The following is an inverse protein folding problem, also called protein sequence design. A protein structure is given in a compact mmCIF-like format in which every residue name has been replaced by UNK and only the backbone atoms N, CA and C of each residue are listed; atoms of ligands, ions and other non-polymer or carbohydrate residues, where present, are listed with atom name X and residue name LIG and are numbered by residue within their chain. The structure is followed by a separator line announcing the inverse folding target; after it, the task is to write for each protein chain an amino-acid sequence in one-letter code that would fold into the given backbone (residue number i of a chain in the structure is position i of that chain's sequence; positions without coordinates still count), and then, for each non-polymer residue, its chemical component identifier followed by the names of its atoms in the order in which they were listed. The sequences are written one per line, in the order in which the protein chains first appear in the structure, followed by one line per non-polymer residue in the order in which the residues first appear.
data_IF_465748239145
#
_entry.id   IF_465748239145
#
_cell.length_a   1.000
_cell.length_b   1.000
_cell.length_c   1.000
_cell.angle_alpha   90.00
_cell.angle_beta   90.00
_cell.angle_gamma   90.00
#
_symmetry.space_group_name_H-M   'P 1'
#
loop_
_entity.id
_entity.type
_entity.pdbx_description
1 polymer ?
#
# COMPACT_ATOMS: atom_id res chain seq x y z
N UNK A 1 -9.03 8.30 -42.17
CA UNK A 1 -8.17 9.40 -41.67
C UNK A 1 -8.54 10.12 -40.43
N UNK A 2 -9.75 9.71 -40.00
CA UNK A 2 -10.55 10.42 -38.93
C UNK A 2 -10.04 9.87 -37.41
N UNK A 3 -9.60 8.75 -37.21
CA UNK A 3 -9.41 8.16 -36.02
C UNK A 3 -7.67 8.16 -35.49
N UNK A 4 -7.05 8.54 -36.62
CA UNK A 4 -5.66 9.07 -35.70
C UNK A 4 -5.41 10.13 -34.92
N UNK A 5 -6.23 11.34 -35.95
CA UNK A 5 -6.19 12.78 -35.19
C UNK A 5 -6.96 12.56 -33.71
N UNK A 6 -7.84 11.51 -33.37
CA UNK A 6 -8.70 11.90 -32.02
C UNK A 6 -7.75 10.79 -31.30
N UNK A 7 -6.79 10.14 -31.47
CA UNK A 7 -5.84 9.27 -30.62
C UNK A 7 -4.54 10.29 -30.61
N UNK A 8 -3.71 11.23 -31.70
CA UNK A 8 -2.88 12.45 -30.91
C UNK A 8 -3.70 13.08 -29.99
N UNK A 9 -4.37 13.70 -30.83
CA UNK A 9 -5.16 14.52 -29.62
C UNK A 9 -5.52 13.98 -28.25
N UNK A 10 -5.65 12.53 -27.86
CA UNK A 10 -5.74 12.54 -26.28
C UNK A 10 -4.42 11.95 -25.75
N UNK A 11 -3.56 11.63 -26.84
CA UNK A 11 -1.77 11.87 -26.45
C UNK A 11 -1.67 12.85 -25.86
N UNK A 12 -2.17 14.03 -26.84
CA UNK A 12 -0.91 15.47 -26.74
C UNK A 12 -1.63 15.93 -24.81
N UNK A 13 -3.36 15.83 -24.83
CA UNK A 13 -3.97 16.01 -23.77
C UNK A 13 -3.25 15.66 -22.72
N UNK A 14 -2.96 14.18 -22.86
CA UNK A 14 -2.63 13.35 -21.53
C UNK A 14 -0.98 13.46 -21.43
N UNK A 15 -0.45 14.31 -21.98
CA UNK A 15 1.24 14.69 -22.31
C UNK A 15 1.33 16.22 -21.42
N UNK A 16 0.11 17.16 -21.96
CA UNK A 16 -0.32 18.50 -21.11
C UNK A 16 -0.58 18.26 -19.63
N UNK A 17 -1.39 16.87 -19.43
CA UNK A 17 -1.86 16.78 -18.01
C UNK A 17 -0.58 16.29 -17.22
N UNK A 18 0.58 15.36 -17.58
CA UNK A 18 1.20 14.96 -17.29
C UNK A 18 2.39 16.63 -16.97
N UNK A 19 2.33 16.76 -17.75
CA UNK A 19 3.24 18.10 -17.74
C UNK A 19 2.92 19.03 -16.33
N UNK A 20 1.57 19.62 -16.72
CA UNK A 20 1.15 20.24 -15.42
C UNK A 20 1.39 19.95 -14.10
N UNK A 21 0.95 18.39 -14.01
CA UNK A 21 1.66 17.69 -13.00
C UNK A 21 3.13 17.71 -12.47
N UNK A 22 3.74 17.75 -13.12
CA UNK A 22 5.34 17.38 -13.09
C UNK A 22 5.92 19.31 -12.51
N UNK A 23 5.04 19.90 -13.05
CA UNK A 23 5.22 21.60 -12.69
C UNK A 23 4.85 22.29 -11.29
N UNK A 24 3.58 21.28 -11.14
CA UNK A 24 3.17 21.85 -9.45
C UNK A 24 4.03 20.83 -8.48
N UNK A 25 4.49 19.61 -8.82
CA UNK A 25 5.40 18.75 -8.01
C UNK A 25 6.42 19.32 -7.99
N UNK A 26 6.92 19.76 -8.56
CA UNK A 26 8.34 20.68 -9.02
C UNK A 26 8.16 22.23 -7.80
N UNK A 27 7.49 23.01 -7.66
CA UNK A 27 7.18 23.93 -7.23
C UNK A 27 6.62 23.04 -5.51
N UNK A 28 6.28 22.28 -5.24
CA UNK A 28 5.23 21.90 -4.24
C UNK A 28 6.30 20.80 -3.61
N UNK A 29 7.71 20.63 -3.71
CA UNK A 29 8.54 19.37 -3.08
C UNK A 29 8.36 18.78 -1.53
N UNK A 30 8.17 20.24 -1.21
CA UNK A 30 7.47 20.11 0.63
C UNK A 30 6.21 18.95 0.99
N UNK A 31 5.45 18.94 -0.22
CA UNK A 31 4.25 18.11 -0.59
C UNK A 31 4.64 17.04 -0.77
N UNK A 32 5.40 16.70 -1.63
CA UNK A 32 5.73 15.42 -2.14
C UNK A 32 6.86 14.55 -1.40
N UNK A 33 7.80 15.32 -0.23
CA UNK A 33 8.32 14.41 0.41
C UNK A 33 7.34 14.17 1.63
N UNK A 34 6.19 14.95 2.19
CA UNK A 34 5.75 14.92 2.91
C UNK A 34 4.82 13.69 2.49
N UNK A 35 4.27 13.18 1.52
CA UNK A 35 3.41 12.29 0.87
C UNK A 35 4.35 10.81 0.69
N UNK A 36 5.71 10.76 0.47
CA UNK A 36 6.58 9.67 0.48
C UNK A 36 6.90 9.58 1.75
N UNK A 37 7.22 10.35 2.63
CA UNK A 37 7.49 10.00 4.21
C UNK A 37 6.28 9.47 5.04
N UNK A 38 4.94 9.84 4.56
CA UNK A 38 3.65 9.29 5.20
C UNK A 38 3.56 7.89 4.38
N UNK A 39 4.03 7.50 3.02
CA UNK A 39 3.73 6.17 2.39
C UNK A 39 4.93 5.32 2.93
N UNK A 40 5.69 5.76 2.97
CA UNK A 40 7.01 5.00 3.88
C UNK A 40 6.69 4.40 5.23
N UNK A 41 6.31 5.53 6.03
CA UNK A 41 5.56 4.93 7.38
C UNK A 41 4.79 4.04 7.51
N UNK A 42 3.57 3.99 6.31
CA UNK A 42 2.79 3.51 6.34
C UNK A 42 2.92 1.86 5.74
N UNK A 43 3.65 1.72 4.60
CA UNK A 43 4.76 0.51 4.28
C UNK A 43 5.61 -0.25 5.90
N UNK A 44 5.57 0.42 5.81
CA UNK A 44 6.83 -0.25 7.89
C UNK A 44 6.01 -0.56 8.44
N UNK A 45 4.91 0.10 8.76
CA UNK A 45 3.91 -0.43 9.73
C UNK A 45 3.54 -1.27 9.37
N UNK A 46 2.92 -1.88 8.19
CA UNK A 46 2.34 -2.85 7.73
C UNK A 46 3.13 -3.86 7.19
N UNK A 47 4.55 -3.95 7.15
CA UNK A 47 5.71 -5.03 7.14
C UNK A 47 5.87 -5.27 8.67
N UNK A 48 6.10 -4.55 9.42
CA UNK A 48 5.78 -4.99 10.92
C UNK A 48 4.80 -5.79 12.11
N UNK A 49 3.41 -6.09 10.56
CA UNK A 49 2.58 -6.46 11.57
C UNK A 49 3.11 -7.96 11.28
N UNK A 50 3.68 -8.30 10.38
CA UNK A 50 4.34 -9.60 10.01
C UNK A 50 5.05 -10.20 11.46
N UNK A 51 5.64 -9.52 11.80
CA UNK A 51 6.91 -9.53 13.35
C UNK A 51 5.60 -9.44 14.24
N UNK A 52 4.76 -8.71 14.30
CA UNK A 52 3.62 -8.67 15.33
C UNK A 52 3.06 -10.23 15.49
N UNK A 53 2.53 -11.15 14.71
CA UNK A 53 2.03 -12.17 14.22
C UNK A 53 3.27 -13.41 14.56
N UNK A 54 4.30 -13.34 13.77
CA UNK A 54 5.81 -13.88 14.41
C UNK A 54 5.74 -14.12 15.67
N UNK A 55 5.63 -12.80 16.64
CA UNK A 55 6.02 -12.95 18.19
C UNK A 55 4.28 -13.58 18.67
N UNK A 56 3.49 -13.55 18.29
CA UNK A 56 2.26 -14.20 18.66
C UNK A 56 2.14 -15.53 18.72
N UNK A 57 3.02 -15.72 17.73
CA UNK A 57 2.92 -17.74 17.85
C UNK A 57 4.38 -18.36 19.27
N UNK A 58 4.65 -16.94 19.71
CA UNK A 58 5.73 -17.78 20.57
C UNK A 58 7.44 -17.58 19.78
N UNK A 59 7.23 -17.68 18.85
CA UNK A 59 8.73 -17.66 17.92
C UNK A 59 9.69 -16.59 18.57
N UNK A 60 11.07 -17.10 18.52
CA UNK A 60 12.07 -16.33 19.15
C UNK A 60 13.32 -16.55 18.37
N UNK A 61 13.32 -16.85 17.31
CA UNK A 61 14.45 -17.48 16.42
C UNK A 61 15.10 -16.36 15.42
N UNK A 62 14.29 -15.54 14.93
CA UNK A 62 14.54 -14.65 13.75
C UNK A 62 14.12 -13.44 14.51
N UNK A 63 15.37 -12.58 13.95
CA UNK A 63 15.31 -11.13 14.24
C UNK A 63 14.15 -9.69 13.41
N UNK A 64 13.69 -8.84 14.15
CA UNK A 64 12.53 -8.48 13.48
C UNK A 64 12.94 -7.66 12.12
N UNK A 65 13.82 -7.34 11.77
CA UNK A 65 14.73 -6.45 11.00
C UNK A 65 14.46 -7.33 9.69
N UNK A 66 15.10 -8.77 9.73
CA UNK A 66 14.77 -9.98 8.53
C UNK A 66 13.28 -10.14 8.25
N UNK A 67 12.52 -10.14 9.32
CA UNK A 67 10.77 -10.59 8.99
C UNK A 67 10.72 -9.67 8.18
N UNK A 68 10.94 -8.14 8.38
CA UNK A 68 10.72 -7.24 8.03
C UNK A 68 10.77 -6.79 6.62
N UNK A 69 12.69 -7.17 6.12
CA UNK A 69 13.03 -7.28 4.93
C UNK A 69 12.43 -8.44 4.13
N UNK A 70 12.13 -9.42 4.61
CA UNK A 70 11.27 -10.78 3.91
C UNK A 70 9.88 -9.92 3.40
N UNK A 71 9.54 -9.33 4.72
CA UNK A 71 7.72 -8.81 3.87
C UNK A 71 7.68 -7.90 2.99
N UNK A 72 9.13 -7.18 2.66
CA UNK A 72 9.61 -5.94 1.70
C UNK A 72 9.41 -6.31 0.53
N UNK A 73 10.29 -7.09 0.62
CA UNK A 73 10.83 -8.00 -0.80
C UNK A 73 9.65 -9.15 -1.42
N UNK A 74 8.54 -9.23 -0.22
CA UNK A 74 7.14 -10.11 -1.24
C UNK A 74 6.53 -9.07 -1.47
N UNK A 75 6.57 -7.75 -1.04
CA UNK A 75 5.54 -6.28 -1.63
C UNK A 75 5.86 -6.17 -2.62
N UNK A 76 7.16 -5.63 -3.03
CA UNK A 76 7.46 -5.11 -4.13
C UNK A 76 7.76 -6.10 -5.41
N UNK A 77 7.78 -7.66 -5.43
CA UNK A 77 7.87 -8.44 -6.05
C UNK A 77 6.41 -8.78 -6.62
N UNK A 78 5.63 -8.38 -5.33
CA UNK A 78 4.16 -8.50 -6.51
C UNK A 78 3.52 -7.29 -6.96
N UNK A 79 4.39 -6.15 -6.16
CA UNK A 79 3.46 -4.63 -7.22
C UNK A 79 4.02 -4.92 -8.55
N UNK A 80 4.71 -5.18 -8.77
CA UNK A 80 5.97 -5.65 -9.99
C UNK A 80 5.66 -6.52 -11.47
N UNK A 81 4.59 -7.07 -10.68
CA UNK A 81 3.55 -8.04 -11.51
C UNK A 81 2.44 -7.47 -11.63
N UNK A 82 2.41 -7.06 -13.39
CA UNK A 82 0.78 -6.65 -13.86
C UNK A 82 -0.42 -7.47 -13.47
N UNK A 83 -0.75 -8.21 -12.22
CA UNK A 83 -1.76 -9.29 -12.35
C UNK A 83 -2.94 -8.58 -10.85
N UNK A 84 -4.07 -8.24 -11.16
CA UNK A 84 -4.82 -7.53 -10.68
C UNK A 84 -4.99 -8.05 -9.04
N UNK A 85 -4.25 -7.80 -7.80
CA UNK A 85 -4.51 -7.92 -6.81
C UNK A 85 -3.27 -8.42 -5.92
N UNK A 86 -2.35 -8.83 -6.93
CA UNK A 86 -1.22 -10.27 -6.87
C UNK A 86 -1.80 -11.46 -6.38
N UNK A 87 -2.95 -11.38 -5.85
CA UNK A 87 -3.42 -12.81 -5.11
C UNK A 87 -3.10 -14.29 -5.53
N UNK A 88 -2.68 -14.98 -5.13
CA UNK A 88 -1.79 -16.43 -5.56
C UNK A 88 -0.16 -16.41 -5.30
N UNK A 89 0.19 -15.42 -6.22
CA UNK A 89 1.68 -15.16 -6.30
C UNK A 89 2.15 -14.75 -4.96
N UNK A 90 1.48 -13.94 -4.16
CA UNK A 90 1.92 -13.47 -2.91
C UNK A 90 1.65 -14.38 -1.85
N UNK A 91 1.24 -15.45 -2.12
CA UNK A 91 0.47 -16.01 -1.21
C UNK A 91 1.72 -17.47 -1.54
N UNK A 92 2.17 -18.18 -2.58
CA UNK A 92 3.15 -18.73 -3.04
C UNK A 92 4.78 -17.98 -2.66
N UNK A 93 4.90 -16.81 -2.81
CA UNK A 93 6.27 -16.12 -2.30
C UNK A 93 6.12 -15.89 -0.82
N UNK A 94 4.77 -16.11 -0.07
CA UNK A 94 4.96 -16.11 1.77
C UNK A 94 5.52 -17.29 1.92
N UNK A 95 4.85 -18.20 1.22
CA UNK A 95 4.68 -19.74 1.03
C UNK A 95 6.49 -19.62 1.60
N UNK A 96 6.88 -19.89 0.55
CA UNK A 96 8.68 -20.02 0.12
C UNK A 96 9.38 -19.27 0.62
N UNK A 97 9.31 -18.35 0.94
CA UNK A 97 10.12 -17.37 1.31
C UNK A 97 10.14 -17.26 3.20
N UNK A 98 8.98 -17.91 3.66
CA UNK A 98 8.66 -17.51 5.33
C UNK A 98 8.67 -19.65 5.77
N UNK A 99 8.87 -20.19 5.10
CA UNK A 99 8.76 -21.69 5.15
C UNK A 99 10.05 -21.70 6.59
N UNK A 100 11.37 -21.10 6.37
CA UNK A 100 12.57 -21.69 7.67
C UNK A 100 12.11 -20.35 8.66
N UNK A 101 11.04 -19.59 8.48
CA UNK A 101 10.63 -18.65 9.63
C UNK A 101 9.77 -18.92 10.24
N UNK A 102 8.69 -19.37 10.11
CA UNK A 102 7.61 -19.99 10.66
C UNK A 102 7.21 -21.44 11.12
N UNK A 103 7.70 -22.39 10.29
CA UNK A 103 7.87 -23.82 9.64
C UNK A 103 6.87 -24.12 9.04
N UNK A 104 6.80 -24.94 9.15
CA UNK A 104 5.30 -25.90 8.18
C UNK A 104 3.81 -25.84 9.00
N UNK A 105 4.17 -25.73 10.14
CA UNK A 105 2.59 -25.67 10.96
C UNK A 105 2.09 -24.88 11.06
N UNK A 106 3.24 -23.70 11.14
CA UNK A 106 2.69 -22.47 11.69
C UNK A 106 2.71 -21.24 10.19
N UNK A 107 3.07 -21.80 9.27
CA UNK A 107 3.49 -21.01 8.00
C UNK A 107 1.76 -20.82 7.25
N UNK A 108 1.05 -21.77 7.53
CA UNK A 108 -0.38 -21.00 6.81
C UNK A 108 -1.19 -20.30 8.13
N UNK A 109 -1.49 -20.74 8.89
CA UNK A 109 -2.01 -19.36 9.78
C UNK A 109 -1.37 -18.32 10.11
N UNK A 110 0.00 -18.20 10.31
CA UNK A 110 1.23 -17.25 9.93
C UNK A 110 0.70 -16.16 8.68
N UNK A 111 0.54 -16.78 7.57
CA UNK A 111 0.09 -16.40 6.80
C UNK A 111 -0.99 -15.59 6.66
N UNK A 112 -2.21 -15.86 6.99
CA UNK A 112 -3.54 -15.69 7.19
C UNK A 112 -3.69 -14.63 8.01
N UNK A 113 -3.14 -14.73 8.84
CA UNK A 113 -3.36 -13.63 10.25
C UNK A 113 -2.76 -12.44 9.71
N UNK A 114 -1.16 -12.57 8.73
CA UNK A 114 -0.62 -11.66 8.81
C UNK A 114 -0.92 -10.59 7.54
N UNK A 115 -1.75 -11.46 6.71
CA UNK A 115 -2.73 -11.31 5.50
C UNK A 115 -3.34 -10.09 6.27
N UNK A 116 -4.55 -11.01 7.13
CA UNK A 116 -5.72 -10.37 8.03
C UNK A 116 -5.53 -9.12 8.21
N UNK A 117 -4.60 -8.78 9.25
CA UNK A 117 -4.32 -7.69 10.35
C UNK A 117 -3.66 -6.81 9.40
N UNK A 118 -3.25 -6.97 8.02
CA UNK A 118 -3.10 -5.86 7.09
C UNK A 118 -4.48 -5.59 6.76
N UNK A 119 -5.21 -6.26 5.81
CA UNK A 119 -6.32 -5.70 5.30
C UNK A 119 -7.47 -4.85 5.91
N UNK A 120 -7.43 -5.46 7.34
CA UNK A 120 -8.19 -5.45 8.28
C UNK A 120 -8.11 -4.20 8.99
N UNK A 121 -6.80 -3.53 9.29
CA UNK A 121 -5.81 -1.95 9.44
C UNK A 121 -6.04 -1.22 8.11
N UNK A 122 -6.11 -1.81 6.77
CA UNK A 122 -6.23 -0.50 6.19
C UNK A 122 -7.87 -0.52 6.01
N UNK A 123 -8.60 -1.02 6.02
CA UNK A 123 -10.19 -1.21 5.71
C UNK A 123 -10.38 -0.32 7.37
N UNK A 124 -10.52 -0.55 8.19
CA UNK A 124 -10.25 0.45 9.38
C UNK A 124 -10.20 2.06 9.14
N UNK A 125 -8.88 1.99 8.99
CA UNK A 125 -7.96 3.05 8.52
C UNK A 125 -8.60 4.07 7.59
N UNK A 126 -8.87 3.74 6.63
CA UNK A 126 -9.82 3.83 5.86
C UNK A 126 -11.06 4.80 6.43
N UNK A 127 -11.99 3.50 6.37
CA UNK A 127 -13.48 4.26 7.45
C UNK A 127 -13.51 4.97 8.42
N UNK A 128 -12.35 5.26 9.21
CA UNK A 128 -12.01 6.55 10.24
C UNK A 128 -12.09 7.78 9.22
N UNK A 129 -10.70 7.85 8.20
CA UNK A 129 -10.26 8.40 7.50
C UNK A 129 -11.98 9.54 6.91
N UNK A 130 -12.66 8.30 6.19
CA UNK A 130 -13.73 8.99 5.58
C UNK A 130 -14.83 9.53 6.84
N UNK A 131 -15.05 9.07 8.08
CA UNK A 131 -15.75 9.19 8.70
C UNK A 131 -15.73 11.27 8.88
N UNK A 132 -14.07 11.15 9.61
CA UNK A 132 -13.51 12.36 9.81
C UNK A 132 -13.69 13.21 8.45
N UNK A 133 -13.40 12.57 7.45
CA UNK A 133 -13.17 13.57 6.72
C UNK A 133 -14.69 14.18 6.12
N UNK A 134 -15.72 13.72 5.87
CA UNK A 134 -17.35 13.72 6.00
C UNK A 134 -17.80 14.52 6.94
N UNK A 135 -17.25 14.53 8.04
CA UNK A 135 -17.82 15.38 9.49
C UNK A 135 -16.94 17.13 9.28
N UNK A 136 -15.80 16.61 8.34
CA UNK A 136 -15.31 17.99 8.51
C UNK A 136 -15.25 18.50 7.34
N UNK A 137 -15.86 18.23 5.92
CA UNK A 137 -16.16 18.81 5.02
C UNK A 137 -17.34 19.26 5.09
N UNK A 138 -18.89 17.93 5.98
CA UNK A 138 -19.98 18.96 5.91
C UNK A 138 -20.04 19.90 6.73
N UNK A 139 -19.56 20.16 7.15
CA UNK A 139 -19.46 21.18 8.94
C UNK A 139 -19.09 22.60 7.62
N UNK A 140 -17.81 22.52 6.89
CA UNK A 140 -17.60 23.44 6.14
C UNK A 140 -19.09 23.82 5.05
N UNK A 141 -19.59 23.10 4.21
CA UNK A 141 -20.38 23.14 3.57
C UNK A 141 -21.65 23.60 3.96
N UNK A 142 -22.02 24.06 5.46
CA UNK A 142 -23.32 24.16 6.02
C UNK A 142 -22.85 25.56 6.17
N UNK A 143 -21.38 26.36 6.62
CA UNK A 143 -21.16 27.68 6.83
C UNK A 143 -21.35 28.13 5.82
N UNK A 144 -21.11 27.78 4.27
CA UNK A 144 -21.09 28.32 3.36
C UNK A 144 -22.78 29.01 2.97
N UNK A 145 -23.53 28.41 3.52
CA UNK A 145 -24.84 28.37 2.89
C UNK A 145 -25.86 29.08 3.98
N UNK A 146 -25.15 30.19 5.09
CA UNK A 146 -26.20 30.51 5.73
C UNK A 146 -25.25 31.99 5.64
#
# INVERSE_FOLDING_TARGET
MRHKSTRIEKLNASMDQYHTAAVYLKDHIMVLVNVFAITLFQRFALFTATWFVYKAFGLSGTNAFVIILLQSVISVSVDMLPLPGGMGISEKLFTVIFIPVFGSHLLLPGMILSRGLGYYTELGLSAILTIVANFTIGRKKREIKC
#
